data_IF_909706609097
#
_entry.id   IF_909706609097
#
_cell.length_a   1.000
_cell.length_b   1.000
_cell.length_c   1.000
_cell.angle_alpha   90.00
_cell.angle_beta   90.00
_cell.angle_gamma   90.00
#
_symmetry.space_group_name_H-M   'P 1'
#
loop_
_entity.id
_entity.type
_entity.pdbx_description
1 polymer ?
#
# COMPACT_ATOMS: atom_id res chain seq x y z
N UNK A 1 6.27 28.99 54.03
CA UNK A 1 6.95 27.87 53.85
C UNK A 1 6.69 27.52 51.90
N UNK A 2 5.39 28.35 51.54
CA UNK A 2 5.04 28.48 49.60
C UNK A 2 6.19 28.66 48.75
N UNK A 3 7.62 29.19 49.51
CA UNK A 3 8.42 30.20 48.31
C UNK A 3 9.68 29.27 47.88
N UNK A 4 10.08 28.12 48.43
CA UNK A 4 11.28 27.46 48.49
C UNK A 4 10.61 26.29 47.83
N UNK A 5 9.53 25.84 47.58
CA UNK A 5 8.66 24.54 46.83
C UNK A 5 9.23 24.40 45.73
N UNK A 6 9.11 25.87 44.75
CA UNK A 6 9.01 25.99 43.00
C UNK A 6 10.41 25.73 42.99
N UNK A 7 11.26 26.14 43.50
CA UNK A 7 12.59 26.22 43.26
C UNK A 7 13.31 24.64 43.66
N UNK A 8 12.84 23.71 44.30
CA UNK A 8 13.54 22.12 44.37
C UNK A 8 13.13 21.50 43.25
N UNK A 9 11.81 21.94 42.83
CA UNK A 9 10.80 21.02 41.91
C UNK A 9 11.89 21.42 40.23
N UNK A 10 12.22 22.65 40.11
CA UNK A 10 12.47 23.02 39.09
C UNK A 10 14.29 22.13 38.94
N UNK A 11 14.91 21.70 40.27
CA UNK A 11 16.34 21.28 39.50
C UNK A 11 16.52 19.82 39.72
N UNK A 12 15.27 19.14 40.55
CA UNK A 12 15.22 17.44 39.87
C UNK A 12 14.78 17.27 38.30
N UNK A 13 14.23 18.20 37.73
CA UNK A 13 13.85 18.06 36.15
C UNK A 13 14.82 17.74 35.21
N UNK A 14 15.68 18.58 36.01
CA UNK A 14 17.48 18.86 34.73
C UNK A 14 18.04 17.19 34.99
N UNK A 15 17.61 16.24 36.26
CA UNK A 15 18.81 15.39 36.70
C UNK A 15 18.12 14.49 35.83
N UNK A 16 16.94 14.11 35.37
CA UNK A 16 15.84 13.31 34.77
C UNK A 16 16.63 12.45 33.28
N UNK A 17 16.94 13.47 32.72
CA UNK A 17 17.57 14.05 31.17
C UNK A 17 18.96 13.71 30.77
N UNK A 18 19.50 12.24 31.57
CA UNK A 18 20.54 11.21 30.84
C UNK A 18 20.21 10.46 29.45
N UNK A 19 21.21 10.62 28.33
CA UNK A 19 21.05 9.27 27.11
C UNK A 19 20.72 8.20 27.81
N UNK A 20 20.11 7.18 27.24
CA UNK A 20 19.81 5.85 27.14
C UNK A 20 20.80 5.29 26.32
N UNK A 21 21.30 4.30 27.36
CA UNK A 21 21.95 3.65 26.00
C UNK A 21 21.48 2.49 25.61
N UNK A 22 21.40 2.43 24.19
CA UNK A 22 20.42 1.32 23.77
C UNK A 22 21.73 0.08 23.54
N UNK A 23 21.34 -1.09 24.02
CA UNK A 23 21.33 -2.64 24.03
C UNK A 23 20.87 -2.96 22.90
N UNK A 24 21.47 -3.70 22.09
CA UNK A 24 21.33 -4.58 20.58
C UNK A 24 20.07 -5.28 21.04
N UNK A 25 18.66 -5.12 20.68
CA UNK A 25 18.11 -6.20 20.76
C UNK A 25 17.67 -7.19 19.79
N UNK A 26 17.78 -8.96 20.68
CA UNK A 26 17.82 -9.90 19.89
C UNK A 26 17.06 -9.68 18.90
N UNK A 27 17.12 -10.00 17.68
CA UNK A 27 15.72 -10.09 16.43
C UNK A 27 14.91 -11.56 16.77
N UNK A 28 13.51 -11.17 17.37
CA UNK A 28 11.97 -12.14 17.36
C UNK A 28 12.39 -12.88 16.50
N UNK A 29 11.68 -13.87 16.52
CA UNK A 29 11.37 -14.69 15.10
C UNK A 29 9.91 -15.15 15.19
N UNK A 30 9.16 -13.60 15.30
CA UNK A 30 7.78 -13.86 15.66
C UNK A 30 7.25 -12.40 14.88
N UNK A 31 6.24 -12.82 14.07
CA UNK A 31 5.99 -11.81 13.10
C UNK A 31 5.36 -10.12 14.12
N UNK A 32 6.06 -9.58 13.25
CA UNK A 32 5.65 -7.88 13.97
C UNK A 32 3.92 -7.64 13.61
N UNK A 33 3.43 -8.50 12.44
CA UNK A 33 2.17 -8.24 11.94
C UNK A 33 1.30 -9.31 12.13
N UNK A 34 0.14 -9.90 13.03
CA UNK A 34 -0.26 -10.90 12.99
C UNK A 34 -0.42 -12.05 11.48
N UNK A 35 -1.06 -10.90 10.34
CA UNK A 35 -1.33 -11.49 9.30
C UNK A 35 -0.08 -11.85 8.65
N UNK A 36 1.19 -12.00 8.79
CA UNK A 36 2.39 -12.83 8.50
C UNK A 36 2.62 -13.55 9.04
N UNK A 37 1.50 -14.11 10.37
CA UNK A 37 1.65 -15.68 10.35
C UNK A 37 1.05 -16.89 9.63
N UNK A 38 2.05 -17.69 9.61
CA UNK A 38 1.93 -18.42 8.40
C UNK A 38 0.48 -19.26 8.69
N UNK A 39 -0.21 -19.43 9.73
CA UNK A 39 -1.48 -19.72 9.50
C UNK A 39 -2.67 -18.63 8.97
N UNK A 40 -2.42 -17.35 8.71
CA UNK A 40 -3.29 -16.53 8.23
C UNK A 40 -2.74 -16.63 6.67
N UNK A 41 -4.31 -16.87 6.19
CA UNK A 41 -4.55 -17.45 5.23
C UNK A 41 -5.77 -16.52 4.60
N UNK A 42 -5.55 -16.07 2.93
CA UNK A 42 -6.79 -15.70 2.08
C UNK A 42 -7.90 -16.14 1.79
N UNK A 43 -9.11 -16.24 2.38
CA UNK A 43 -10.52 -16.54 2.44
C UNK A 43 -11.54 -16.40 1.00
N UNK A 44 -11.13 -14.89 0.69
CA UNK A 44 -11.75 -14.30 -0.65
C UNK A 44 -12.52 -13.46 0.14
N UNK A 45 -12.62 -12.55 -0.69
CA UNK A 45 -13.82 -11.05 0.02
C UNK A 45 -15.29 -11.59 0.02
N UNK A 46 -15.69 -12.85 -0.83
CA UNK A 46 -16.84 -13.19 -0.67
C UNK A 46 -17.34 -13.56 0.62
N UNK A 47 -15.97 -14.54 1.22
CA UNK A 47 -16.50 -15.16 2.78
C UNK A 47 -17.03 -14.05 3.42
N UNK A 48 -16.11 -12.59 3.44
CA UNK A 48 -16.90 -11.27 4.07
C UNK A 48 -17.87 -10.99 3.80
N UNK A 49 -18.24 -11.01 2.88
CA UNK A 49 -19.57 -10.61 2.16
C UNK A 49 -20.74 -10.95 2.48
N UNK A 50 -20.56 -12.69 3.15
CA UNK A 50 -22.05 -13.50 3.50
C UNK A 50 -22.25 -12.63 5.13
N UNK A 51 -21.95 -11.73 5.83
CA UNK A 51 -21.79 -11.21 6.97
C UNK A 51 -21.98 -9.70 6.89
N UNK A 52 -21.07 -9.26 6.19
CA UNK A 52 -20.97 -7.50 5.46
C UNK A 52 -21.23 -7.42 4.04
N UNK A 53 -22.77 -7.68 3.62
CA UNK A 53 -23.79 -7.47 2.26
C UNK A 53 -23.13 -6.00 1.74
N UNK A 54 -23.05 -4.76 2.97
CA UNK A 54 -23.62 -3.29 2.43
C UNK A 54 -21.56 -2.81 2.14
N UNK A 55 -20.95 -3.83 2.95
CA UNK A 55 -19.19 -3.11 2.58
C UNK A 55 -19.21 -4.46 1.31
N UNK A 56 -19.45 -5.54 1.24
CA UNK A 56 -18.95 -6.02 0.20
C UNK A 56 -19.51 -5.44 -1.52
N UNK A 57 -20.83 -4.78 -1.45
CA UNK A 57 -21.23 -4.09 -2.07
C UNK A 57 -20.19 -2.86 -2.68
N UNK A 58 -19.86 -2.51 -1.51
CA UNK A 58 -19.46 -0.90 -2.01
C UNK A 58 -17.89 -1.00 -2.15
N UNK A 59 -17.59 -1.82 -1.65
CA UNK A 59 -15.92 -2.36 -1.74
C UNK A 59 -15.55 -2.81 -3.14
N UNK A 60 -16.52 -3.74 -3.83
CA UNK A 60 -16.47 -4.11 -5.37
C UNK A 60 -16.38 -3.42 -6.26
N UNK A 61 -17.24 -2.23 -6.06
CA UNK A 61 -17.59 -1.32 -7.32
C UNK A 61 -16.32 -0.04 -7.02
N UNK A 62 -15.65 0.18 -6.03
CA UNK A 62 -14.72 1.10 -5.71
C UNK A 62 -13.12 0.58 -6.79
N UNK A 63 -12.33 1.61 -6.70
CA UNK A 63 -11.34 1.24 -7.65
C UNK A 63 -10.27 -0.14 -6.87
N UNK A 64 -10.59 0.05 -5.76
CA UNK A 64 -9.26 -1.02 -4.72
C UNK A 64 -10.38 -2.36 -5.21
N UNK A 65 -11.40 -2.30 -5.22
CA UNK A 65 -12.03 -4.03 -5.23
C UNK A 65 -11.97 -3.96 -6.66
N UNK A 66 -11.66 -3.53 -7.57
CA UNK A 66 -11.10 -3.55 -9.06
C UNK A 66 -9.85 -3.28 -9.38
N UNK A 67 -8.86 -3.00 -8.74
CA UNK A 67 -7.30 -3.05 -9.47
C UNK A 67 -6.59 -4.45 -9.11
N UNK A 68 -7.13 -5.48 -9.05
CA UNK A 68 -6.42 -6.75 -8.98
C UNK A 68 -7.13 -8.06 -10.14
N UNK A 69 -7.50 -7.84 -11.08
CA UNK A 69 -8.27 -8.53 -12.41
C UNK A 69 -6.95 -9.14 -13.24
N UNK A 70 -7.10 -10.34 -14.13
CA UNK A 70 -6.82 -10.79 -14.86
C UNK A 70 -6.50 -9.67 -16.19
N UNK A 71 -5.48 -9.15 -16.74
CA UNK A 71 -5.18 -8.40 -17.42
C UNK A 71 -5.92 -8.46 -19.17
N UNK A 72 -7.01 -8.58 -19.48
CA UNK A 72 -7.97 -8.72 -20.64
C UNK A 72 -8.94 -7.60 -21.55
N UNK A 73 -9.36 -7.10 -22.28
CA UNK A 73 -9.75 -6.36 -22.71
C UNK A 73 -11.11 -5.81 -21.94
N UNK A 74 -12.09 -6.58 -21.47
CA UNK A 74 -13.19 -6.54 -20.37
C UNK A 74 -12.71 -5.93 -19.45
N UNK A 75 -11.40 -5.90 -18.78
CA UNK A 75 -10.68 -5.49 -17.40
C UNK A 75 -10.61 -4.19 -17.94
N UNK A 76 -9.94 -3.62 -18.96
CA UNK A 76 -9.01 -2.50 -19.11
C UNK A 76 -9.61 -1.16 -19.25
N UNK A 77 -9.15 -0.48 -18.63
CA UNK A 77 -9.45 1.29 -18.90
C UNK A 77 -8.83 1.65 -20.12
N UNK A 78 -8.28 1.38 -20.78
CA UNK A 78 -7.56 1.76 -21.76
C UNK A 78 -8.33 2.13 -23.09
N UNK A 79 -7.88 3.33 -24.18
CA UNK A 79 -8.54 3.41 -25.27
C UNK A 79 -7.50 2.73 -26.37
N UNK A 80 -7.90 1.58 -26.80
CA UNK A 80 -6.97 1.10 -27.87
C UNK A 80 -7.12 1.24 -29.14
N UNK A 81 -8.02 2.02 -29.46
CA UNK A 81 -8.09 2.61 -30.98
C UNK A 81 -8.00 4.32 -31.08
N UNK A 82 -7.84 4.87 -30.38
CA UNK A 82 -7.69 6.58 -30.60
C UNK A 82 -6.61 7.25 -29.56
N UNK A 83 -6.03 6.26 -28.57
CA UNK A 83 -4.66 6.48 -28.17
C UNK A 83 -3.69 7.15 -28.75
N UNK A 84 -3.01 8.19 -28.62
CA UNK A 84 -2.02 8.77 -29.16
C UNK A 84 -0.59 8.13 -28.67
N UNK A 85 0.22 8.11 -29.33
CA UNK A 85 1.83 7.14 -29.03
C UNK A 85 2.65 8.32 -27.72
N UNK A 86 2.73 7.99 -26.95
CA UNK A 86 3.36 8.09 -25.82
C UNK A 86 5.12 8.41 -26.17
N UNK A 87 5.30 9.26 -26.08
CA UNK A 87 7.09 9.67 -26.91
C UNK A 87 7.70 10.00 -25.92
N UNK A 88 8.76 9.53 -25.41
CA UNK A 88 9.76 8.79 -24.87
C UNK A 88 11.19 9.92 -25.38
N UNK A 89 11.33 11.20 -25.04
CA UNK A 89 12.30 11.65 -25.66
C UNK A 89 13.60 11.58 -24.76
N UNK A 90 13.81 10.86 -23.95
CA UNK A 90 15.35 10.27 -23.39
C UNK A 90 16.04 8.71 -24.38
N UNK A 91 14.77 8.46 -24.63
CA UNK A 91 16.01 7.05 -25.80
C UNK A 91 14.71 7.15 -27.01
N UNK A 92 14.28 8.51 -27.23
CA UNK A 92 13.63 8.68 -28.59
C UNK A 92 12.93 7.37 -28.73
N UNK A 93 11.67 6.95 -28.17
CA UNK A 93 10.49 5.88 -28.44
C UNK A 93 9.44 6.08 -28.50
N UNK A 94 8.20 5.56 -29.19
CA UNK A 94 7.64 5.63 -29.33
C UNK A 94 6.47 4.66 -28.39
N UNK A 95 5.90 4.84 -27.47
CA UNK A 95 4.94 3.37 -27.04
C UNK A 95 3.65 3.81 -27.54
N UNK A 96 2.78 2.81 -28.04
CA UNK A 96 1.29 2.83 -28.82
C UNK A 96 0.59 1.40 -28.14
N UNK A 97 -0.65 1.68 -27.05
CA UNK A 97 -1.39 0.17 -26.59
C UNK A 97 -1.73 -0.29 -27.88
N UNK A 98 -2.13 -1.89 -28.06
CA UNK A 98 -2.84 -1.89 -28.89
C UNK A 98 -3.47 -3.80 -28.23
N UNK A 99 -4.34 -4.30 -29.10
CA UNK A 99 -4.93 -5.52 -28.49
C UNK A 99 -4.80 -6.57 -29.82
N UNK A 100 -4.76 -8.10 -29.50
CA UNK A 100 -4.97 -8.80 -30.06
C UNK A 100 -6.05 -9.81 -29.38
N UNK A 101 -7.13 -10.09 -30.15
CA UNK A 101 -8.12 -10.84 -29.41
C UNK A 101 -8.51 -9.98 -27.55
N UNK A 102 -8.75 -10.70 -26.61
CA UNK A 102 -8.48 -10.38 -25.20
C UNK A 102 -6.60 -9.64 -24.56
N UNK A 103 -5.90 -10.74 -25.53
CA UNK A 103 -4.64 -9.86 -24.93
C UNK A 103 -3.81 -8.65 -25.44
N UNK A 104 -3.51 -7.97 -24.19
CA UNK A 104 -3.29 -6.55 -23.70
C UNK A 104 -1.77 -6.42 -24.31
N UNK A 105 -1.32 -5.28 -24.98
CA UNK A 105 -0.24 -5.48 -25.50
C UNK A 105 0.79 -3.28 -26.01
N UNK A 106 1.69 -3.50 -25.32
CA UNK A 106 2.29 -2.01 -26.20
C UNK A 106 3.52 -2.37 -26.88
N UNK A 107 3.37 -1.83 -28.10
CA UNK A 107 4.03 -1.51 -28.95
C UNK A 107 5.36 -0.58 -28.38
N UNK A 108 6.55 -0.59 -28.42
CA UNK A 108 7.43 0.19 -28.63
C UNK A 108 7.88 0.38 -30.12
N UNK A 109 8.44 1.41 -30.56
CA UNK A 109 8.82 1.55 -32.17
C UNK A 109 9.94 3.28 -32.26
N UNK A 110 10.63 3.46 -32.97
CA UNK A 110 10.70 4.41 -33.42
C UNK A 110 9.97 5.22 -34.70
#
# INVERSE_FOLDING_TARGET
MQRLLPLLALAGLMAACGPASERPEAASNEPVYLNHAPEATYVGKEVCGTCHPDKYETFTRSQMGRSFKPATLQNSAADFEKARPVYDPHNDLYYRPFHRGDSLYIMEYR
#
